data_IF_731644977540
#
_entry.id   IF_731644977540
#
_cell.length_a   1.000
_cell.length_b   1.000
_cell.length_c   1.000
_cell.angle_alpha   90.00
_cell.angle_beta   90.00
_cell.angle_gamma   90.00
#
_symmetry.space_group_name_H-M   'P 1'
#
loop_
_entity.id
_entity.type
_entity.pdbx_description
1 polymer ?
#
# COMPACT_ATOMS: atom_id res chain seq x y z
N UNK A 1 11.10 19.67 -1.28
CA UNK A 1 11.70 19.34 -2.27
C UNK A 1 12.27 18.15 -2.77
N UNK A 2 12.02 17.24 -3.26
CA UNK A 2 13.47 16.18 -3.94
C UNK A 2 14.37 16.79 -4.36
N UNK A 3 15.68 16.61 -3.63
CA UNK A 3 16.52 17.19 -4.16
C UNK A 3 17.70 16.01 -3.38
N UNK A 4 19.11 16.68 -4.40
CA UNK A 4 20.08 15.44 -3.75
C UNK A 4 20.48 15.43 -2.12
N UNK A 5 20.62 16.97 -1.69
CA UNK A 5 20.85 17.38 -0.21
C UNK A 5 19.78 16.50 0.39
N UNK A 6 17.96 16.99 0.40
CA UNK A 6 17.75 15.88 1.35
C UNK A 6 17.59 14.27 0.85
N UNK A 7 18.04 13.94 0.32
CA UNK A 7 18.40 12.43 -0.09
C UNK A 7 19.54 12.05 0.47
N UNK A 8 20.60 13.33 1.25
CA UNK A 8 21.43 12.78 1.91
C UNK A 8 20.91 12.92 3.31
N UNK A 9 20.50 14.13 3.74
CA UNK A 9 20.14 14.09 5.29
C UNK A 9 19.14 13.14 5.29
N UNK A 10 18.33 12.42 4.42
CA UNK A 10 17.54 11.48 5.05
C UNK A 10 18.50 9.82 5.13
N UNK A 11 19.48 10.10 4.30
CA UNK A 11 20.20 8.76 4.33
C UNK A 11 21.02 9.35 5.14
N UNK A 12 21.94 10.09 6.03
CA UNK A 12 22.62 10.34 7.26
C UNK A 12 21.57 9.88 8.46
N UNK A 13 20.13 10.18 8.54
CA UNK A 13 19.10 10.10 9.24
C UNK A 13 19.19 8.70 9.70
N UNK A 14 18.82 7.89 8.39
CA UNK A 14 18.56 6.01 8.39
C UNK A 14 20.07 5.50 9.00
N UNK A 15 20.92 5.64 8.48
CA UNK A 15 22.38 5.46 8.68
C UNK A 15 22.55 5.81 10.29
N UNK A 16 22.54 6.84 10.87
CA UNK A 16 22.44 7.55 12.15
C UNK A 16 21.49 6.44 13.74
N UNK A 17 20.61 5.78 12.74
CA UNK A 17 19.41 5.33 13.73
C UNK A 17 19.15 3.64 13.21
N UNK A 18 19.96 3.61 12.40
CA UNK A 18 19.94 1.76 11.86
C UNK A 18 19.04 1.88 11.39
N UNK A 19 18.29 2.22 10.62
CA UNK A 19 17.29 1.98 10.01
C UNK A 19 17.24 1.42 8.12
N UNK A 20 16.48 0.78 7.67
CA UNK A 20 16.49 0.19 6.45
C UNK A 20 15.04 0.97 5.69
N UNK A 21 15.30 1.99 5.23
CA UNK A 21 14.12 2.64 4.51
C UNK A 21 13.57 0.85 3.64
N UNK A 22 12.67 0.54 3.20
CA UNK A 22 12.36 -0.59 2.15
C UNK A 22 11.45 0.01 1.33
N UNK A 23 10.19 1.19 1.13
CA UNK A 23 9.50 1.72 0.75
C UNK A 23 9.39 2.86 0.26
N UNK A 24 8.78 3.76 -0.58
CA UNK A 24 8.35 5.30 -0.26
C UNK A 24 6.94 5.34 -0.74
N UNK A 25 6.31 5.72 0.14
CA UNK A 25 4.85 5.89 -0.61
C UNK A 25 4.57 7.46 -0.60
N UNK A 26 3.50 7.56 -1.73
CA UNK A 26 2.71 8.60 -1.73
C UNK A 26 1.66 8.87 -2.43
N UNK A 27 0.65 9.67 -1.84
CA UNK A 27 -0.46 10.19 -2.19
C UNK A 27 -1.15 11.41 -2.96
N UNK A 28 -0.46 12.12 -3.01
CA UNK A 28 -0.31 13.36 -3.21
C UNK A 28 -0.43 13.75 -4.86
N UNK A 29 -0.13 14.87 -5.55
CA UNK A 29 -1.16 15.65 -4.85
C UNK A 29 -3.00 15.80 -4.76
N UNK A 30 -3.33 16.93 -3.92
CA UNK A 30 -4.51 16.75 -3.49
C UNK A 30 -5.53 17.55 -4.65
N UNK A 31 -6.81 17.09 -4.80
CA UNK A 31 -7.60 17.04 -3.43
C UNK A 31 -7.42 15.53 -3.00
N UNK A 32 -7.16 15.00 -1.98
CA UNK A 32 -7.21 13.61 -1.08
C UNK A 32 -8.49 13.41 -0.39
N UNK A 33 -9.06 12.41 -0.88
CA UNK A 33 -11.04 11.91 -0.10
C UNK A 33 -10.58 11.16 -0.12
N UNK A 34 -10.86 10.04 1.48
CA UNK A 34 -10.70 8.77 1.52
C UNK A 34 -11.95 8.49 1.77
N UNK A 35 -13.01 8.38 0.99
CA UNK A 35 -14.62 7.73 1.45
C UNK A 35 -15.05 7.06 0.38
N UNK A 36 -16.03 6.38 0.48
CA UNK A 36 -16.94 5.54 -0.58
C UNK A 36 -17.66 6.24 -1.03
N UNK A 37 -18.12 7.79 -1.20
CA UNK A 37 -19.09 8.07 -2.11
C UNK A 37 -18.25 9.49 -3.01
N UNK A 38 -17.34 9.71 -2.39
CA UNK A 38 -16.21 10.89 -3.14
C UNK A 38 -15.25 10.21 -3.85
N UNK A 39 -14.70 9.09 -3.41
CA UNK A 39 -13.58 8.01 -3.61
C UNK A 39 -12.99 8.09 -5.17
N UNK A 40 -13.86 7.73 -6.02
CA UNK A 40 -13.94 7.35 -7.54
C UNK A 40 -13.28 8.46 -8.06
N UNK A 41 -13.57 9.77 -7.73
CA UNK A 41 -13.69 11.08 -7.85
C UNK A 41 -12.36 11.67 -7.42
N UNK A 42 -11.52 11.37 -6.50
CA UNK A 42 -10.60 12.02 -5.89
C UNK A 42 -9.17 11.70 -5.49
N UNK A 43 -9.50 10.62 -5.50
CA UNK A 43 -8.10 9.68 -5.06
C UNK A 43 -7.30 9.11 -5.98
N UNK A 44 -5.90 8.84 -6.17
CA UNK A 44 -5.22 7.80 -7.01
C UNK A 44 -5.21 8.32 -8.50
N UNK A 45 -4.90 7.32 -9.43
CA UNK A 45 -4.48 7.35 -10.43
C UNK A 45 -5.91 7.47 -11.32
N UNK A 46 -6.91 7.05 -10.91
CA UNK A 46 -8.69 7.12 -11.36
C UNK A 46 -8.87 8.14 -11.36
N UNK A 47 -9.18 9.33 -11.01
CA UNK A 47 -9.88 10.77 -11.82
C UNK A 47 -9.04 11.20 -12.77
N UNK A 48 -9.65 11.39 -14.14
CA UNK A 48 -9.04 12.02 -15.09
C UNK A 48 -7.93 13.40 -14.90
N UNK A 49 -8.66 14.13 -14.13
CA UNK A 49 -9.03 15.44 -14.26
C UNK A 49 -7.68 15.52 -13.36
N UNK A 50 -6.57 15.28 -11.80
CA UNK A 50 -5.76 14.63 -11.43
C UNK A 50 -4.43 13.73 -11.71
N UNK A 51 -4.88 12.84 -12.99
CA UNK A 51 -4.07 11.87 -12.78
C UNK A 51 -2.41 12.27 -14.06
N UNK A 52 -2.79 13.01 -14.33
CA UNK A 52 -1.74 13.67 -14.93
C UNK A 52 -0.53 14.24 -13.98
N UNK A 53 -1.40 15.22 -13.12
CA UNK A 53 -0.10 15.42 -11.76
C UNK A 53 -0.17 14.47 -11.16
N UNK A 54 -0.59 13.23 -10.70
CA UNK A 54 -0.08 12.45 -9.84
C UNK A 54 1.05 11.45 -10.73
N UNK A 55 0.65 10.82 -11.78
CA UNK A 55 1.54 10.95 -12.84
C UNK A 55 3.28 10.90 -12.18
N UNK A 56 3.11 12.28 -12.33
CA UNK A 56 4.35 13.52 -12.32
C UNK A 56 4.85 13.92 -11.30
N UNK A 57 4.38 13.48 -9.92
CA UNK A 57 4.26 13.18 -8.39
C UNK A 57 5.32 11.87 -8.07
N UNK A 58 4.49 10.88 -9.01
CA UNK A 58 4.92 9.89 -8.72
C UNK A 58 6.15 9.05 -9.44
N UNK A 59 6.51 10.17 -10.28
CA UNK A 59 7.89 9.54 -11.06
C UNK A 59 8.93 11.13 -10.69
N UNK A 60 8.59 11.78 -9.97
CA UNK A 60 9.86 12.40 -9.15
C UNK A 60 9.67 11.64 -7.78
N UNK A 61 8.69 10.99 -6.86
CA UNK A 61 9.22 10.10 -5.88
C UNK A 61 9.73 8.82 -6.56
N UNK A 62 9.67 8.18 -7.49
CA UNK A 62 10.40 6.93 -7.74
C UNK A 62 11.82 7.98 -8.03
N UNK A 63 12.34 9.04 -8.68
CA UNK A 63 13.83 9.62 -9.05
C UNK A 63 14.24 9.87 -7.95
N UNK A 64 13.94 10.42 -6.42
CA UNK A 64 13.91 10.21 -5.18
C UNK A 64 14.34 9.11 -4.73
N UNK A 65 13.43 8.34 -4.79
CA UNK A 65 13.84 6.86 -4.33
C UNK A 65 14.75 6.27 -4.44
N UNK A 66 15.32 6.31 -5.76
CA UNK A 66 16.70 6.26 -6.35
C UNK A 66 17.66 6.56 -5.54
N UNK A 67 17.86 7.87 -5.47
CA UNK A 67 18.78 8.55 -4.98
C UNK A 67 19.04 7.65 -3.26
N UNK A 68 18.14 7.62 -2.57
CA UNK A 68 18.20 6.75 -1.48
C UNK A 68 18.45 5.24 -1.38
N UNK A 69 19.25 5.23 -2.42
CA UNK A 69 18.41 3.08 -2.81
C UNK A 69 17.29 2.69 -2.41
N UNK A 70 16.56 3.49 -2.63
CA UNK A 70 15.08 2.28 -2.30
C UNK A 70 14.19 1.87 -3.69
N UNK A 71 14.02 0.52 -3.32
CA UNK A 71 13.70 0.05 -4.27
C UNK A 71 12.20 -0.25 -4.77
N UNK A 72 11.49 0.08 -3.75
CA UNK A 72 9.87 0.04 -4.14
C UNK A 72 9.60 1.40 -3.74
N UNK A 73 8.53 1.67 -4.86
CA UNK A 73 7.33 3.03 -4.70
C UNK A 73 6.13 2.37 -4.52
N UNK A 74 5.34 3.02 -3.96
CA UNK A 74 3.74 2.81 -2.93
C UNK A 74 3.06 3.73 -3.68
N UNK A 75 1.43 3.51 -3.50
CA UNK A 75 0.62 4.54 -3.73
C UNK A 75 -0.60 3.62 -3.48
N UNK A 76 -1.73 4.55 -3.07
CA UNK A 76 -3.16 4.01 -3.39
C UNK A 76 -3.92 4.07 -4.86
N UNK A 77 -3.71 3.48 -5.64
CA UNK A 77 -4.15 3.69 -6.71
C UNK A 77 -5.73 4.66 -7.23
N UNK A 78 -6.65 4.19 -6.21
CA UNK A 78 -7.89 4.83 -6.41
C UNK A 78 -8.84 3.63 -6.08
N UNK A 79 -9.67 4.31 -6.02
CA UNK A 79 -11.26 3.01 -6.13
C UNK A 79 -10.94 2.81 -7.96
N UNK A 80 -10.71 2.11 -8.25
CA UNK A 80 -10.37 0.86 -9.54
C UNK A 80 -11.99 0.45 -10.00
N UNK A 81 -11.92 0.79 -10.95
CA UNK A 81 -13.66 0.56 -11.55
C UNK A 81 -13.89 -1.02 -11.56
N UNK A 82 -14.66 -1.72 -11.16
CA UNK A 82 -14.80 -3.10 -11.20
C UNK A 82 -15.15 -3.62 -12.04
N UNK A 83 -15.87 -2.69 -12.92
CA UNK A 83 -16.42 -3.05 -13.96
C UNK A 83 -15.05 -2.27 -15.18
N UNK A 84 -14.85 -3.67 -15.72
CA UNK A 84 -13.88 -3.28 -16.64
C UNK A 84 -14.05 -2.87 -18.62
N UNK A 85 -15.26 -2.66 -18.68
CA UNK A 85 -16.23 -1.39 -19.43
C UNK A 85 -16.86 -0.48 -18.81
N UNK A 86 -16.25 0.30 -17.37
CA UNK A 86 -16.10 1.63 -17.19
C UNK A 86 -15.44 2.44 -17.98
N UNK A 87 -15.62 3.36 -18.31
CA UNK A 87 -14.89 4.39 -19.09
C UNK A 87 -13.44 5.36 -18.36
N UNK A 88 -13.73 5.00 -17.21
CA UNK A 88 -12.38 5.51 -16.43
C UNK A 88 -11.00 3.93 -16.29
N UNK A 89 -11.76 2.95 -16.75
CA UNK A 89 -10.88 1.33 -16.34
C UNK A 89 -9.59 1.67 -17.50
N UNK A 90 -9.66 2.03 -19.02
CA UNK A 90 -8.30 2.06 -19.60
C UNK A 90 -7.92 3.07 -19.60
N UNK A 91 -7.70 4.55 -18.77
CA UNK A 91 -7.19 5.36 -18.63
C UNK A 91 -6.28 5.01 -17.28
N UNK A 92 -7.11 4.30 -16.84
CA UNK A 92 -6.52 4.00 -15.32
C UNK A 92 -5.18 2.88 -15.34
N UNK A 93 -5.31 1.78 -16.39
CA UNK A 93 -4.62 0.96 -16.84
C UNK A 93 -3.07 1.30 -17.28
N UNK A 94 -3.39 2.61 -18.32
CA UNK A 94 -2.20 3.40 -18.75
C UNK A 94 -1.61 4.24 -18.26
N UNK A 95 -2.41 5.03 -16.85
CA UNK A 95 -1.68 5.25 -15.86
C UNK A 95 -0.86 4.83 -15.17
N UNK A 96 -1.21 3.77 -14.34
CA UNK A 96 -0.44 2.40 -13.94
C UNK A 96 0.88 2.20 -14.90
N UNK A 97 0.58 1.77 -15.54
CA UNK A 97 1.26 1.17 -16.47
C UNK A 97 2.28 2.95 -16.78
N UNK A 98 1.76 3.61 -16.90
CA UNK A 98 3.15 4.50 -16.61
C UNK A 98 3.83 5.00 -15.73
N UNK A 99 3.47 4.83 -14.97
CA UNK A 99 4.20 4.81 -13.85
C UNK A 99 5.31 3.58 -13.51
N UNK A 100 4.52 2.69 -13.58
CA UNK A 100 5.45 1.15 -13.34
C UNK A 100 6.53 1.36 -15.02
N UNK A 101 6.56 1.63 -15.92
CA UNK A 101 7.70 1.53 -16.62
C UNK A 101 8.44 2.86 -16.28
N UNK A 102 8.39 3.97 -15.74
CA UNK A 102 9.44 4.91 -15.19
C UNK A 102 10.21 4.39 -14.13
N UNK A 103 9.58 3.39 -12.87
CA UNK A 103 9.90 2.36 -12.10
C UNK A 103 10.77 1.72 -12.23
N UNK A 104 10.66 1.19 -13.68
CA UNK A 104 11.26 -0.11 -13.98
C UNK A 104 12.89 0.79 -15.05
N UNK A 105 12.57 1.68 -15.61
CA UNK A 105 13.84 2.42 -15.92
C UNK A 105 14.68 2.87 -14.79
N UNK A 106 13.81 3.18 -13.66
CA UNK A 106 15.12 2.92 -12.04
C UNK A 106 15.21 2.24 -11.42
N UNK A 107 15.27 0.66 -11.93
CA UNK A 107 15.17 -0.61 -11.55
C UNK A 107 14.33 -0.88 -9.97
N UNK A 108 12.97 -0.15 -10.25
CA UNK A 108 12.30 -0.46 -9.09
C UNK A 108 11.05 -0.91 -9.31
N UNK A 109 10.37 -1.17 -8.29
CA UNK A 109 8.95 -2.02 -8.14
C UNK A 109 7.96 -0.56 -8.15
N UNK A 110 6.84 -0.70 -8.71
CA UNK A 110 5.83 0.23 -8.31
C UNK A 110 4.71 -0.98 -7.75
N UNK A 111 4.40 -0.40 -6.84
CA UNK A 111 3.23 -1.00 -6.19
C UNK A 111 1.49 -0.13 -5.46
N UNK A 112 1.02 -1.19 -5.86
CA UNK A 112 -0.07 -0.69 -5.56
C UNK A 112 -0.96 -0.77 -4.25
N UNK A 113 -1.11 -0.13 -3.12
CA UNK A 113 -1.57 -0.37 -1.71
C UNK A 113 -2.99 -1.14 -1.89
N UNK A 114 -3.22 -1.98 -1.21
CA UNK A 114 -4.42 -2.71 -0.84
C UNK A 114 -6.05 -1.86 -0.21
N UNK A 115 -6.96 -1.26 -0.14
CA UNK A 115 -7.90 -0.68 0.53
C UNK A 115 -8.98 -0.60 -0.38
N UNK A 116 -8.85 0.36 -1.71
CA UNK A 116 -10.41 1.25 -2.12
C UNK A 116 -10.77 0.09 -3.42
N UNK A 117 -10.45 -0.94 -3.63
CA UNK A 117 -11.18 -2.11 -4.88
C UNK A 117 -10.49 -3.30 -4.20
N UNK A 118 -11.73 -4.36 -4.58
CA UNK A 118 -11.54 -5.47 -4.51
C UNK A 118 -10.28 -6.20 -4.25
N UNK A 119 -9.69 -7.20 -4.00
CA UNK A 119 -8.83 -8.45 -4.61
C UNK A 119 -8.65 -8.68 -5.98
N UNK A 120 -9.60 -9.51 -6.50
CA UNK A 120 -10.46 -9.59 -7.88
C UNK A 120 -9.74 -8.14 -8.88
N UNK A 121 -10.23 -7.41 -8.59
CA UNK A 121 -10.12 -6.03 -9.19
C UNK A 121 -8.55 -5.62 -9.57
N UNK A 122 -8.11 -5.43 -8.12
CA UNK A 122 -6.80 -5.62 -7.90
C UNK A 122 -5.65 -6.47 -9.07
N UNK A 123 -5.72 -8.06 -8.59
CA UNK A 123 -5.30 -9.26 -9.53
C UNK A 123 -6.00 -8.88 -11.43
N UNK A 124 -6.93 -8.44 -11.56
CA UNK A 124 -7.42 -8.01 -12.89
C UNK A 124 -6.41 -6.68 -13.54
N UNK A 125 -6.16 -6.48 -13.17
CA UNK A 125 -5.71 -4.66 -12.92
C UNK A 125 -4.03 -4.49 -13.31
N UNK A 126 -3.76 -5.80 -12.37
CA UNK A 126 -2.07 -6.42 -12.94
C UNK A 126 -1.81 -7.09 -13.76
N UNK A 127 -3.05 -7.85 -14.42
CA UNK A 127 -2.91 -8.09 -15.43
C UNK A 127 -3.04 -7.64 -16.65
N UNK A 128 -3.52 -6.80 -16.94
CA UNK A 128 -4.03 -6.02 -17.74
C UNK A 128 -3.62 -4.59 -17.97
N UNK A 129 -2.10 -4.59 -16.49
CA UNK A 129 -1.08 -3.20 -17.43
C UNK A 129 0.15 -4.24 -17.47
N UNK A 130 0.49 -5.23 -16.89
CA UNK A 130 1.40 -6.69 -17.67
C UNK A 130 2.20 -5.90 -18.10
N UNK A 131 3.40 -5.49 -16.43
CA UNK A 131 4.63 -5.10 -15.81
C UNK A 131 4.83 -5.84 -15.20
N UNK A 132 6.30 -6.80 -15.43
CA UNK A 132 6.68 -7.68 -14.28
C UNK A 132 7.00 -6.66 -13.13
N UNK A 133 7.79 -5.94 -12.95
CA UNK A 133 7.88 -4.94 -11.90
C UNK A 133 6.65 -4.02 -10.99
N UNK A 134 5.13 -4.66 -11.25
CA UNK A 134 3.85 -3.92 -11.01
C UNK A 134 3.66 -4.77 -9.51
N UNK A 135 3.71 -4.74 -8.29
CA UNK A 135 3.30 -5.23 -7.58
C UNK A 135 2.27 -4.67 -6.50
N UNK A 136 2.35 -5.10 -5.48
CA UNK A 136 1.03 -5.12 -4.10
C UNK A 136 1.90 -4.63 -2.83
N UNK A 137 1.55 -3.56 -2.53
CA UNK A 137 1.90 -3.30 -0.99
C UNK A 137 0.58 -3.81 -0.23
N UNK A 138 0.60 -5.07 0.51
CA UNK A 138 -0.84 -5.40 0.93
C UNK A 138 -0.77 -4.94 2.56
N UNK A 139 -1.59 -3.97 3.03
CA UNK A 139 -2.34 -3.47 4.08
C UNK A 139 -2.93 -4.67 4.86
N UNK A 140 -3.19 -4.99 6.05
CA UNK A 140 -3.74 -6.10 5.97
C UNK A 140 -5.43 -5.48 6.95
N UNK A 141 -5.56 -4.13 7.12
CA UNK A 141 -6.69 -4.05 7.19
C UNK A 141 -7.73 -3.01 6.29
N UNK A 142 -7.10 -2.04 5.59
CA UNK A 142 -7.47 -1.24 4.66
C UNK A 142 -8.47 -2.02 3.57
N UNK A 143 -8.35 -3.36 3.54
CA UNK A 143 -9.69 -3.91 3.08
C UNK A 143 -10.53 -4.30 3.81
N UNK A 144 -10.62 -4.36 5.28
CA UNK A 144 -11.63 -4.40 6.34
C UNK A 144 -12.05 -3.23 6.46
N UNK A 145 -11.31 -1.69 6.59
CA UNK A 145 -11.97 -0.73 6.61
C UNK A 145 -12.78 0.13 5.53
N UNK A 146 -12.44 -0.46 4.26
CA UNK A 146 -12.94 0.03 2.84
C UNK A 146 -14.24 -0.70 2.52
N UNK A 147 -14.42 -1.80 3.42
CA UNK A 147 -15.24 -3.08 3.45
C UNK A 147 -15.08 -3.76 1.82
N UNK A 148 -14.04 -3.92 1.58
CA UNK A 148 -13.69 -4.53 0.26
C UNK A 148 -13.32 -5.89 0.30
N UNK A 149 -12.90 -6.79 1.16
CA UNK A 149 -12.69 -8.19 1.77
C UNK A 149 -12.21 -9.01 2.97
N UNK A 150 -12.12 -9.76 3.40
CA UNK A 150 -11.48 -10.52 4.25
C UNK A 150 -10.11 -10.29 3.66
N UNK A 151 -8.54 -9.83 4.75
CA UNK A 151 -7.60 -9.77 4.16
C UNK A 151 -6.83 -11.59 4.05
N UNK A 152 -7.62 -12.32 4.95
CA UNK A 152 -6.79 -14.27 4.55
C UNK A 152 -7.07 -14.34 2.99
N UNK A 153 -8.65 -14.13 2.53
CA UNK A 153 -8.55 -14.37 1.72
C UNK A 153 -7.99 -13.83 0.41
N UNK A 154 -8.14 -12.28 0.56
CA UNK A 154 -7.13 -11.52 -0.03
C UNK A 154 -5.83 -12.33 -0.80
N UNK A 155 -4.92 -12.39 0.45
CA UNK A 155 -3.52 -13.00 0.10
C UNK A 155 -3.74 -14.22 -1.01
N UNK A 156 -4.70 -14.97 -0.78
CA UNK A 156 -4.51 -16.33 -1.72
C UNK A 156 -4.70 -15.74 -3.28
N UNK A 157 -5.56 -14.73 -3.35
CA UNK A 157 -5.51 -14.07 -5.28
C UNK A 157 -4.83 -13.00 -4.63
N UNK A 158 -3.69 -12.00 -3.69
CA UNK A 158 -2.21 -11.54 -4.39
C UNK A 158 -1.24 -11.65 -3.82
N UNK A 159 -1.17 -13.07 -3.46
CA UNK A 159 0.28 -12.98 -2.54
C UNK A 159 1.26 -13.68 -3.21
N UNK A 160 1.07 -13.82 -4.68
CA UNK A 160 2.30 -14.15 -5.74
C UNK A 160 2.90 -12.57 -6.18
N UNK A 161 1.96 -11.72 -5.96
CA UNK A 161 2.34 -9.98 -6.36
C UNK A 161 2.70 -8.88 -4.73
N UNK A 162 2.37 -9.74 -3.80
CA UNK A 162 2.27 -8.95 -2.31
C UNK A 162 4.83 -8.80 -2.36
N UNK A 163 4.85 -7.29 -2.01
CA UNK A 163 5.97 -7.03 -2.29
C UNK A 163 6.39 -6.22 -0.50
N UNK A 164 5.73 -5.56 -0.10
CA UNK A 164 5.44 -5.00 1.12
C UNK A 164 4.10 -5.16 1.71
N UNK A 165 4.07 -5.33 3.15
CA UNK A 165 3.15 -5.38 3.90
C UNK A 165 3.31 -4.18 5.19
N UNK A 166 1.59 -3.90 5.00
CA UNK A 166 1.31 -3.11 6.31
C UNK A 166 0.40 -3.87 7.11
N UNK A 167 1.15 -4.02 8.53
CA UNK A 167 0.54 -4.59 9.29
C UNK A 167 -0.42 -3.51 10.13
N UNK A 168 -1.65 -3.68 10.12
CA UNK A 168 -2.85 -2.53 10.34
C UNK A 168 -3.86 -3.21 10.79
N UNK A 169 -4.77 -3.14 11.95
CA UNK A 169 -6.00 -3.47 11.90
C UNK A 169 -6.86 -3.18 12.42
N UNK A 170 -8.34 -3.21 12.05
CA UNK A 170 -9.25 -2.61 11.63
C UNK A 170 -11.23 -3.43 11.80
N UNK A 171 -12.30 -2.48 11.98
CA UNK A 171 -13.24 -3.19 11.70
C UNK A 171 -14.08 -2.76 11.22
N UNK A 172 -15.29 -3.29 10.22
CA UNK A 172 -15.92 -2.97 9.25
C UNK A 172 -17.02 -2.00 9.60
N UNK A 173 -16.89 -1.33 7.88
CA UNK A 173 -17.71 0.16 8.41
C UNK A 173 -18.93 0.03 8.70
N UNK A 174 -19.86 -0.03 9.62
CA UNK A 174 -21.05 0.36 9.85
C UNK A 174 -22.16 1.12 9.59
N UNK A 175 -21.64 2.52 9.04
CA UNK A 175 -21.94 3.75 8.43
C UNK A 175 -21.68 3.46 6.40
N UNK A 176 -22.74 3.97 6.20
CA UNK A 176 -22.51 3.87 4.48
C UNK A 176 -22.21 4.82 3.85
N UNK A 177 -21.85 6.09 4.98
CA UNK A 177 -20.91 6.94 4.37
C UNK A 177 -19.56 7.49 5.05
N UNK A 178 -18.82 6.53 5.75
CA UNK A 178 -17.66 6.71 6.35
C UNK A 178 -16.77 5.48 6.75
N UNK A 179 -15.56 5.36 6.43
CA UNK A 179 -14.67 4.06 6.68
C UNK A 179 -15.05 3.35 7.71
N UNK A 180 -14.49 2.00 8.13
CA UNK A 180 -14.59 1.53 9.52
C UNK A 180 -13.59 2.22 10.22
N UNK A 181 -13.28 1.64 11.76
CA UNK A 181 -12.46 1.92 12.37
C UNK A 181 -10.99 1.24 12.54
N UNK A 182 -10.62 1.79 12.40
CA UNK A 182 -8.82 1.82 12.69
C UNK A 182 -8.74 1.17 14.21
N UNK A 183 -8.16 -0.04 14.93
CA UNK A 183 -8.10 -0.25 16.20
C UNK A 183 -6.84 -1.01 16.40
N UNK A 184 -6.48 -1.39 17.53
CA UNK A 184 -5.14 -1.67 17.78
C UNK A 184 -4.90 -3.14 17.10
N UNK A 185 -3.35 -3.43 16.58
CA UNK A 185 -3.43 -4.86 16.16
C UNK A 185 -3.57 -6.05 17.37
N UNK A 186 -4.97 -6.93 17.17
CA UNK A 186 -5.17 -7.86 17.56
C UNK A 186 -6.46 -7.91 18.10
N UNK A 187 -6.78 -6.29 18.14
CA UNK A 187 -8.60 -6.20 18.61
C UNK A 187 -9.21 -5.85 17.63
N UNK A 188 -8.88 -6.01 16.44
CA UNK A 188 -9.80 -5.78 15.36
C UNK A 188 -10.05 -7.22 14.35
N UNK A 189 -9.81 -7.09 12.85
CA UNK A 189 -10.41 -8.53 12.49
C UNK A 189 -9.51 -9.16 11.58
N UNK A 190 -8.67 -8.86 11.95
CA UNK A 190 -7.71 -9.90 11.08
C UNK A 190 -7.12 -10.82 12.09
N UNK A 191 -6.74 -11.65 11.08
CA UNK A 191 -6.57 -13.42 11.43
C UNK A 191 -5.15 -13.44 10.59
N UNK A 192 -4.13 -12.30 11.72
CA UNK A 192 -2.45 -12.24 11.55
C UNK A 192 -1.65 -13.69 11.16
N UNK A 193 -2.02 -14.43 12.21
CA UNK A 193 -1.45 -15.90 11.95
C UNK A 193 -2.01 -16.41 10.61
N UNK A 194 -2.96 -16.28 10.07
CA UNK A 194 -3.38 -17.21 8.77
C UNK A 194 -3.02 -16.13 7.74
N UNK A 195 -3.10 -15.00 7.98
CA UNK A 195 -2.24 -13.95 6.83
C UNK A 195 -0.49 -14.34 7.02
N UNK A 196 -0.23 -14.33 7.84
CA UNK A 196 1.71 -14.65 7.84
C UNK A 196 1.99 -15.98 7.29
N UNK A 197 0.86 -17.09 7.67
CA UNK A 197 1.47 -18.04 7.27
C UNK A 197 1.04 -18.07 5.50
N UNK A 198 -0.02 -17.58 4.99
CA UNK A 198 -0.44 -18.43 3.99
C UNK A 198 0.79 -17.07 3.02
N UNK A 199 1.60 -15.75 3.24
CA UNK A 199 2.31 -14.48 3.21
C UNK A 199 3.83 -15.65 3.01
N UNK A 200 4.09 -16.59 4.21
CA UNK A 200 5.28 -17.27 4.04
C UNK A 200 5.25 -18.41 3.22
N UNK A 201 3.83 -19.19 2.76
CA UNK A 201 3.52 -20.10 1.52
C UNK A 201 3.41 -19.19 0.15
N UNK A 202 3.59 -18.28 0.19
CA UNK A 202 4.34 -17.61 -1.32
C UNK A 202 5.22 -17.05 -1.32
N UNK A 203 6.14 -17.41 -0.30
CA UNK A 203 7.28 -17.10 -0.14
C UNK A 203 8.04 -15.34 0.23
N UNK A 204 7.03 -15.15 0.80
CA UNK A 204 7.15 -13.30 1.28
C UNK A 204 8.12 -13.42 1.92
N UNK A 205 9.52 -12.87 1.83
CA UNK A 205 10.63 -12.59 3.49
C UNK A 205 11.03 -11.09 3.16
N UNK A 206 9.58 -9.93 2.74
CA UNK A 206 10.16 -8.86 2.78
C UNK A 206 9.78 -8.62 4.28
N UNK A 207 9.88 -6.90 4.95
CA UNK A 207 9.22 -6.31 5.98
C UNK A 207 7.96 -6.63 6.10
N UNK A 208 7.78 -6.84 7.43
CA UNK A 208 6.03 -6.28 8.00
C UNK A 208 6.45 -5.00 8.98
N UNK A 209 5.90 -4.04 8.17
CA UNK A 209 5.55 -2.71 8.49
C UNK A 209 4.73 -2.23 9.45
N UNK A 210 4.83 -2.02 10.96
CA UNK A 210 3.67 -1.50 11.72
C UNK A 210 3.03 -0.37 11.04
N UNK A 211 1.69 -0.33 10.74
CA UNK A 211 1.09 1.16 10.51
C UNK A 211 -0.26 1.28 11.43
N UNK A 212 0.17 2.78 12.16
CA UNK A 212 -0.80 3.05 12.97
C UNK A 212 -0.96 4.70 13.09
N UNK A 213 -2.23 4.80 12.19
CA UNK A 213 -2.93 6.28 11.47
C UNK A 213 -3.46 6.86 13.12
N UNK A 214 -2.37 7.05 13.71
CA UNK A 214 -2.54 7.78 15.47
C UNK A 214 -1.79 8.77 15.52
N UNK A 215 -1.99 9.76 16.52
CA UNK A 215 -0.31 10.70 16.70
C UNK A 215 0.05 10.81 18.24
N UNK A 216 1.01 11.51 18.58
CA UNK A 216 0.88 11.76 19.79
C UNK A 216 1.94 10.75 20.82
N UNK A 217 2.35 11.22 22.16
CA UNK A 217 3.13 9.84 22.91
C UNK A 217 2.34 8.46 23.06
N UNK A 218 0.66 8.38 22.73
CA UNK A 218 0.04 6.94 22.58
C UNK A 218 0.61 5.89 21.77
N UNK A 219 0.52 6.67 20.48
CA UNK A 219 1.17 6.17 19.45
C UNK A 219 2.13 5.20 19.49
N UNK A 220 3.43 5.51 20.03
CA UNK A 220 4.63 5.40 20.27
C UNK A 220 4.54 3.99 21.20
N UNK A 221 3.62 3.86 22.38
CA UNK A 221 3.79 2.87 23.11
C UNK A 221 2.45 1.74 22.41
N UNK A 222 1.52 2.50 21.64
CA UNK A 222 0.57 1.14 20.70
C UNK A 222 1.39 0.50 19.73
N UNK A 223 2.28 1.32 19.06
CA UNK A 223 3.30 0.55 17.65
C UNK A 223 4.32 -0.33 18.51
N UNK A 224 4.78 -0.45 20.15
CA UNK A 224 5.83 -0.98 20.56
C UNK A 224 4.91 -2.11 21.27
N UNK A 225 3.49 -1.95 21.37
CA UNK A 225 2.71 -3.33 22.03
C UNK A 225 2.29 -4.11 20.74
N UNK A 226 2.15 -3.53 19.40
CA UNK A 226 1.89 -4.20 18.32
C UNK A 226 3.36 -4.81 17.57
N UNK A 227 4.28 -4.60 18.16
CA UNK A 227 5.77 -5.00 17.22
C UNK A 227 5.81 -6.42 18.24
N UNK A 228 5.56 -6.22 19.69
CA UNK A 228 5.66 -7.55 20.40
C UNK A 228 4.39 -8.80 20.29
N UNK A 229 3.70 -8.40 19.97
CA UNK A 229 1.93 -9.07 19.27
C UNK A 229 2.40 -9.94 18.45
N UNK A 230 3.02 -9.01 17.28
CA UNK A 230 2.86 -9.50 15.95
C UNK A 230 4.50 -10.44 15.77
N UNK A 231 5.34 -10.03 16.72
CA UNK A 231 6.70 -10.86 16.43
C UNK A 231 5.95 -12.48 17.58
N UNK A 232 5.56 -12.23 18.48
CA UNK A 232 4.71 -13.58 18.82
C UNK A 232 4.44 -14.71 17.62
N UNK A 233 3.31 -13.78 16.91
CA UNK A 233 2.95 -14.88 15.86
C UNK A 233 3.82 -15.38 14.51
N UNK A 234 4.36 -14.22 14.02
CA UNK A 234 5.62 -14.71 13.56
C UNK A 234 6.65 -15.73 13.70
N UNK A 235 6.93 -15.95 15.63
CA UNK A 235 7.82 -16.86 16.15
C UNK A 235 6.66 -18.20 15.77
N UNK A 236 5.68 -18.32 15.74
CA UNK A 236 4.48 -19.31 15.73
C UNK A 236 4.73 -20.01 14.19
N UNK A 237 4.52 -18.84 13.17
CA UNK A 237 4.29 -19.25 11.55
C UNK A 237 5.75 -19.82 11.26
N UNK A 238 7.30 -19.22 11.36
CA UNK A 238 8.45 -19.62 10.99
C UNK A 238 8.84 -20.57 11.69
N UNK A 239 8.45 -21.39 12.85
CA UNK A 239 8.47 -22.32 13.92
C UNK A 239 8.34 -23.56 13.33
#
# INVERSE_FOLDING_TARGET
KFTKDAAEQIGNLLAKYDLIATTVEVVGPEPLEWNFVQGPSTIGLVPPRTRAARIDALKQVSDFAKLLGISQVQTHCGFIPENPADPLYPGTVDAIRTVAQHCQGNGQYFLMETGQETPTTMSRIIRDVNMSNLGVGFDTANLILYGKANPVDAVEILGPHVRSVHAKDGKWPTDPSKLGEEVLIGQGLVDFKKVFTKLHEFGYTGAITIERETSGPQQIEDVKNEKRYLQRILDEVLS
#
